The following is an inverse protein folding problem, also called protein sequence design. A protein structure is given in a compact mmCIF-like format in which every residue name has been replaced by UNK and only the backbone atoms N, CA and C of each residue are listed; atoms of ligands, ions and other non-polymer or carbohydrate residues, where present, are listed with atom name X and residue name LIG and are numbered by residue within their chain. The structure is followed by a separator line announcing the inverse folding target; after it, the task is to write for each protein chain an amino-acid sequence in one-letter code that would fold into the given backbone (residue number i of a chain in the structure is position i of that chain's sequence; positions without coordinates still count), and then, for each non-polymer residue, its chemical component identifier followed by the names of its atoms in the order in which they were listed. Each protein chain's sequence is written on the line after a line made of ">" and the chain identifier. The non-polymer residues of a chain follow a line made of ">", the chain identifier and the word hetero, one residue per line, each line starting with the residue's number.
data_IF_721518800772
#
_entry.id   IF_721518800772
#
_cell.length_a   1.000
_cell.length_b   1.000
_cell.length_c   1.000
_cell.angle_alpha   90.00
_cell.angle_beta   90.00
_cell.angle_gamma   90.00
#
_symmetry.space_group_name_H-M   'P 1'
#
loop_
_entity.id
_entity.type
_entity.pdbx_description
1 polymer ?
#
# COMPACT_ATOMS: atom_id res chain seq x y z
N UNK A 1 17.32 12.71 10.55
CA UNK A 1 16.63 10.45 10.62
C UNK A 1 18.03 9.98 10.64
N UNK A 2 18.37 9.09 12.00
CA UNK A 2 19.44 7.69 11.89
C UNK A 2 18.40 6.73 11.59
N UNK A 3 19.29 5.60 11.30
CA UNK A 3 19.68 4.30 11.05
C UNK A 3 18.71 3.70 12.16
N UNK A 4 19.23 4.06 13.25
CA UNK A 4 18.82 3.06 15.21
C UNK A 4 17.29 3.66 15.35
N UNK A 5 17.00 5.26 15.18
CA UNK A 5 15.64 5.61 15.02
C UNK A 5 14.61 5.16 14.08
N UNK A 6 14.86 5.03 13.17
CA UNK A 6 14.44 4.29 11.92
C UNK A 6 13.80 2.83 12.33
N UNK A 7 14.94 2.08 12.63
CA UNK A 7 15.08 0.79 13.07
C UNK A 7 13.83 0.79 14.38
N UNK A 8 14.08 1.50 15.45
CA UNK A 8 13.30 1.52 16.60
C UNK A 8 11.87 1.72 16.55
N UNK A 9 11.33 2.45 15.65
CA UNK A 9 9.77 3.05 15.04
C UNK A 9 9.49 1.79 14.45
N UNK A 10 10.35 1.18 13.64
CA UNK A 10 9.95 -0.03 12.47
C UNK A 10 9.40 -1.26 13.07
N UNK A 11 10.05 -1.29 14.23
CA UNK A 11 9.89 -2.69 14.82
C UNK A 11 9.23 -2.59 16.08
N UNK A 12 8.69 -1.49 16.54
CA UNK A 12 7.70 -0.88 17.24
C UNK A 12 6.44 -0.98 16.33
N UNK A 13 6.20 -0.73 15.27
CA UNK A 13 5.36 -0.67 14.47
C UNK A 13 4.66 -2.49 14.05
N UNK A 14 5.92 -3.05 13.63
CA UNK A 14 6.03 -4.42 13.65
C UNK A 14 5.17 -5.17 14.44
N UNK A 15 5.87 -4.79 16.02
CA UNK A 15 5.41 -5.45 16.95
C UNK A 15 3.54 -5.08 17.45
N UNK A 16 3.21 -4.13 16.98
CA UNK A 16 1.92 -3.80 17.04
C UNK A 16 0.65 -3.94 16.18
N UNK A 17 1.52 -4.49 14.62
CA UNK A 17 0.83 -5.06 14.08
C UNK A 17 0.58 -6.65 14.06
N UNK A 18 1.89 -7.04 14.75
CA UNK A 18 1.98 -8.93 14.04
C UNK A 18 2.52 -9.10 13.41
N UNK A 19 2.97 -10.78 13.43
CA UNK A 19 3.70 -11.05 12.47
C UNK A 19 3.44 -11.28 11.66
N UNK A 20 1.90 -11.71 10.90
CA UNK A 20 1.17 -11.67 9.55
C UNK A 20 1.21 -10.36 8.89
N UNK A 21 1.43 -9.41 9.56
CA UNK A 21 1.61 -8.51 8.48
C UNK A 21 2.54 -7.66 7.99
N UNK A 22 2.31 -7.47 7.11
CA UNK A 22 3.55 -6.81 6.36
C UNK A 22 3.88 -5.03 6.44
N UNK A 23 4.62 -4.55 7.05
CA UNK A 23 4.95 -3.22 7.55
C UNK A 23 5.52 -2.54 5.72
N UNK A 24 4.81 -1.92 4.79
CA UNK A 24 4.95 -0.86 3.82
C UNK A 24 5.66 0.50 3.96
N UNK A 25 7.25 0.62 3.90
CA UNK A 25 7.32 2.12 4.06
C UNK A 25 6.85 2.98 3.18
N UNK A 26 6.35 4.10 3.07
CA UNK A 26 5.73 4.70 2.14
C UNK A 26 6.51 5.95 1.98
N UNK A 27 6.92 6.00 1.26
CA UNK A 27 8.89 6.93 0.81
C UNK A 27 8.30 8.01 -0.40
N UNK A 28 7.51 8.25 -0.59
CA UNK A 28 6.89 9.52 -1.33
C UNK A 28 8.05 10.87 -1.19
N UNK A 29 8.10 11.05 0.19
CA UNK A 29 8.72 12.12 0.38
C UNK A 29 10.26 11.80 0.87
N UNK A 30 10.80 10.69 1.06
CA UNK A 30 12.25 10.05 1.29
C UNK A 30 13.24 10.47 0.21
N UNK A 31 13.80 11.07 0.46
CA UNK A 31 14.88 11.10 -0.21
C UNK A 31 16.06 10.21 -0.49
N UNK A 32 16.95 10.43 -1.74
CA UNK A 32 17.60 9.18 -1.97
C UNK A 32 18.91 8.31 -1.09
N UNK A 33 19.19 9.72 -0.45
CA UNK A 33 20.11 9.42 0.57
C UNK A 33 19.42 8.95 2.01
N UNK A 34 18.22 9.51 2.57
CA UNK A 34 17.20 8.99 3.16
C UNK A 34 16.82 7.44 3.16
N UNK A 35 16.59 6.89 1.57
CA UNK A 35 16.27 5.63 1.80
C UNK A 35 17.39 4.60 1.84
N UNK A 36 18.82 5.06 1.60
CA UNK A 36 20.02 4.36 2.29
C UNK A 36 19.66 4.06 3.93
N UNK A 37 19.57 4.98 4.98
CA UNK A 37 18.86 5.02 5.79
C UNK A 37 18.16 3.77 6.38
N UNK A 38 16.84 3.97 5.39
CA UNK A 38 16.03 2.93 5.92
C UNK A 38 16.79 1.11 5.19
N UNK A 39 17.33 1.46 4.48
CA UNK A 39 18.15 -0.32 4.02
C UNK A 39 19.24 -0.40 5.61
N UNK A 40 20.09 0.06 5.90
CA UNK A 40 21.21 0.12 6.80
C UNK A 40 19.95 -0.33 8.46
N UNK A 41 18.14 0.51 8.71
CA UNK A 41 17.59 -0.04 9.43
C UNK A 41 16.80 -1.06 9.34
N UNK A 42 16.92 -1.89 8.18
CA UNK A 42 16.49 -3.05 7.83
C UNK A 42 14.75 -3.14 7.87
N UNK A 43 14.61 -1.81 6.89
CA UNK A 43 13.10 -1.70 6.39
C UNK A 43 13.12 -2.74 5.04
N UNK A 44 12.52 -3.81 4.86
CA UNK A 44 12.14 -4.61 3.82
C UNK A 44 11.50 -4.43 2.88
N UNK A 45 10.25 -3.49 2.83
CA UNK A 45 9.36 -3.07 2.18
C UNK A 45 9.57 -1.67 1.98
N UNK A 46 9.21 -1.47 0.87
CA UNK A 46 9.02 0.47 0.56
C UNK A 46 8.04 0.23 -0.75
N UNK A 47 6.76 1.53 -0.16
CA UNK A 47 6.07 1.52 -1.39
C UNK A 47 6.28 2.64 -1.75
N UNK A 48 6.02 3.08 -3.18
CA UNK A 48 6.48 4.19 -3.91
C UNK A 48 4.90 4.46 -4.60
N UNK A 49 4.87 6.19 -4.58
CA UNK A 49 3.86 6.79 -5.00
C UNK A 49 3.79 7.00 -6.46
N UNK A 50 4.85 7.47 -7.47
CA UNK A 50 5.00 7.88 -8.68
C UNK A 50 5.84 6.98 -9.56
N UNK A 51 5.41 6.66 -10.60
CA UNK A 51 6.16 5.81 -11.45
C UNK A 51 8.06 6.52 -11.61
N UNK A 52 8.10 7.69 -11.59
CA UNK A 52 9.26 8.10 -11.86
C UNK A 52 10.34 8.16 -10.29
N UNK A 53 9.42 8.34 -9.62
CA UNK A 53 10.27 8.22 -8.50
C UNK A 53 11.11 6.82 -8.01
N UNK A 54 9.54 5.79 -8.00
CA UNK A 54 10.09 4.70 -8.16
C UNK A 54 11.12 4.02 -9.07
N UNK A 55 10.93 4.40 -10.41
CA UNK A 55 12.55 3.91 -11.53
C UNK A 55 13.40 4.78 -10.82
N UNK A 56 13.17 6.10 -9.95
CA UNK A 56 14.72 7.01 -9.42
C UNK A 56 15.16 5.98 -8.53
N UNK A 57 14.60 5.73 -7.66
CA UNK A 57 15.03 4.96 -6.47
C UNK A 57 15.38 3.68 -6.75
N UNK A 58 14.52 2.92 -7.42
CA UNK A 58 15.06 1.58 -7.57
C UNK A 58 15.82 1.71 -8.38
N UNK A 59 16.76 2.34 -9.31
CA UNK A 59 17.47 2.31 -10.13
C UNK A 59 19.13 2.43 -9.07
N UNK A 60 18.84 3.21 -7.55
CA UNK A 60 19.78 3.24 -6.82
C UNK A 60 19.97 2.05 -5.89
N UNK A 61 18.56 1.64 -5.52
CA UNK A 61 18.69 0.14 -4.25
C UNK A 61 17.83 -0.61 -4.46
N UNK A 62 17.30 -0.99 -6.16
CA UNK A 62 17.03 -2.27 -6.61
C UNK A 62 16.82 -3.31 -5.28
N UNK A 63 17.72 -4.41 -5.29
CA UNK A 63 17.76 -5.49 -4.64
C UNK A 63 17.83 -5.31 -3.10
N UNK A 64 17.82 -3.83 -2.57
CA UNK A 64 18.09 -3.62 -0.84
C UNK A 64 16.09 -3.85 -0.67
N UNK A 65 15.07 -3.60 -1.72
CA UNK A 65 14.43 -3.52 -0.76
C UNK A 65 13.17 -4.77 -1.60
N UNK A 66 12.24 -4.94 -1.43
CA UNK A 66 10.88 -5.04 -2.27
C UNK A 66 10.48 -3.86 -2.75
N UNK A 67 10.16 -3.84 -3.78
CA UNK A 67 9.18 -2.66 -3.95
C UNK A 67 7.95 -2.61 -4.76
N UNK A 68 6.82 -1.98 -3.45
CA UNK A 68 5.57 -2.27 -4.07
C UNK A 68 4.99 -0.60 -4.52
N UNK A 69 4.26 -0.70 -5.42
CA UNK A 69 3.68 0.39 -6.10
C UNK A 69 2.20 0.54 -5.39
N UNK A 70 1.97 1.90 -4.48
CA UNK A 70 0.77 2.12 -3.17
C UNK A 70 0.24 3.51 -4.10
N UNK A 71 1.01 4.53 -4.78
CA UNK A 71 0.03 5.34 -5.71
C UNK A 71 -0.82 5.27 -6.69
N UNK A 72 -1.46 6.25 -7.35
CA UNK A 72 -2.71 6.38 -8.51
C UNK A 72 -1.65 5.46 -9.76
N UNK A 73 -2.50 4.45 -10.21
CA UNK A 73 -1.80 3.74 -11.72
C UNK A 73 -2.57 4.31 -12.50
N UNK A 74 -1.69 5.40 -13.02
CA UNK A 74 -2.28 5.44 -14.67
C UNK A 74 -2.04 4.32 -15.79
N UNK A 75 -2.67 3.93 -16.56
CA UNK A 75 -2.73 2.49 -17.34
C UNK A 75 -1.40 2.98 -18.48
N UNK A 76 -1.21 4.70 -18.59
CA UNK A 76 0.33 4.18 -19.39
C UNK A 76 1.56 3.68 -18.81
N UNK A 77 1.18 3.93 -17.84
CA UNK A 77 2.55 3.87 -16.79
C UNK A 77 2.58 2.62 -16.28
N UNK A 78 1.22 2.05 -16.09
CA UNK A 78 1.46 0.02 -15.59
C UNK A 78 2.93 -0.74 -15.98
N UNK A 79 3.06 -0.92 -16.92
CA UNK A 79 4.48 -1.70 -17.80
C UNK A 79 5.55 -1.39 -17.24
N UNK A 80 5.82 0.33 -17.04
CA UNK A 80 7.03 0.73 -16.15
C UNK A 80 6.85 0.41 -14.51
N UNK A 81 6.17 0.51 -14.19
CA UNK A 81 5.48 -0.31 -12.73
C UNK A 81 5.91 -1.35 -12.74
N UNK A 82 5.25 -2.53 -13.65
CA UNK A 82 5.30 -4.26 -13.60
C UNK A 82 6.62 -4.42 -13.79
N UNK A 83 8.04 -3.79 -14.14
CA UNK A 83 8.96 -3.54 -14.50
C UNK A 83 10.14 -3.69 -13.05
N UNK A 84 9.59 -2.97 -12.04
CA UNK A 84 10.26 -2.43 -11.26
C UNK A 84 9.27 -2.85 -9.63
N UNK A 85 8.16 -3.53 -9.91
CA UNK A 85 7.58 -3.77 -8.19
C UNK A 85 7.06 -5.15 -8.27
N UNK A 86 6.92 -5.63 -7.15
CA UNK A 86 6.18 -7.11 -6.59
C UNK A 86 4.76 -7.00 -7.10
N UNK A 87 4.05 -5.65 -6.23
CA UNK A 87 3.10 -5.58 -5.90
C UNK A 87 2.59 -4.47 -6.16
N UNK A 88 1.24 -4.15 -7.01
CA UNK A 88 0.56 -2.97 -7.24
C UNK A 88 -0.77 -2.94 -6.16
N UNK A 89 -0.88 -1.97 -5.20
CA UNK A 89 -1.72 -1.76 -4.54
C UNK A 89 -3.34 -1.26 -4.49
N UNK A 90 -2.98 -0.14 -6.18
CA UNK A 90 -3.94 0.79 -6.09
C UNK A 90 -4.24 0.21 -7.53
N UNK A 91 -4.71 -0.98 -8.14
CA UNK A 91 -5.48 -1.08 -9.23
C UNK A 91 -6.87 -1.21 -8.79
N UNK A 92 -7.64 -0.06 -9.89
CA UNK A 92 -8.45 0.42 -9.70
C UNK A 92 -9.60 1.01 -11.32
N UNK A 93 -8.72 0.23 -12.44
CA UNK A 93 -9.16 0.13 -14.01
C UNK A 93 -9.02 -0.46 -14.80
N UNK A 94 -9.52 -1.30 -15.70
CA UNK A 94 -9.80 -2.44 -16.79
C UNK A 94 -8.10 -1.66 -17.31
N UNK A 95 -8.11 -0.87 -18.22
CA UNK A 95 -7.22 0.15 -18.69
C UNK A 95 -5.51 -0.62 -18.22
N UNK A 96 -5.24 0.12 -16.97
CA UNK A 96 -4.27 -0.36 -16.51
C UNK A 96 -3.85 -2.06 -16.06
N UNK A 97 -4.99 -2.56 -15.83
CA UNK A 97 -4.73 -4.04 -15.85
C UNK A 97 -4.33 -4.52 -16.37
N UNK A 98 -5.08 -4.53 -18.40
CA UNK A 98 -4.93 -5.04 -19.20
C UNK A 98 -3.04 -4.80 -19.69
N UNK A 99 -2.40 -3.79 -19.10
CA UNK A 99 -1.15 -3.78 -18.92
C UNK A 99 -0.08 -3.43 -17.89
N UNK A 100 -0.72 -4.51 -16.89
CA UNK A 100 0.27 -4.55 -16.06
C UNK A 100 0.40 -6.18 -15.69
N UNK A 101 1.41 -6.79 -15.24
CA UNK A 101 2.52 -8.22 -15.75
C UNK A 101 2.89 -8.59 -14.38
N UNK A 102 2.25 -7.94 -13.15
CA UNK A 102 2.59 -8.09 -11.79
C UNK A 102 1.33 -8.54 -11.02
N UNK A 103 1.19 -9.17 -9.76
CA UNK A 103 0.23 -8.85 -9.25
C UNK A 103 -0.72 -7.85 -8.38
N UNK A 104 -1.49 -7.47 -8.42
CA UNK A 104 -2.30 -6.72 -7.68
C UNK A 104 -3.28 -7.26 -6.56
N UNK A 105 -3.74 -5.67 -5.91
CA UNK A 105 -4.70 -5.71 -5.28
C UNK A 105 -5.72 -4.24 -5.75
N UNK A 106 -6.66 -4.81 -5.67
CA UNK A 106 -8.41 -4.05 -6.28
C UNK A 106 -8.45 -2.64 -5.22
N UNK A 107 -7.82 -1.61 -5.61
CA UNK A 107 -8.27 -0.39 -4.74
C UNK A 107 -9.87 -0.55 -5.10
N UNK A 108 -10.56 -0.18 -3.60
CA UNK A 108 -12.34 -0.17 -3.40
C UNK A 108 -11.83 1.03 -2.62
N UNK A 109 -13.25 1.99 -3.33
CA UNK A 109 -13.64 3.66 -2.91
C UNK A 109 -15.09 3.14 -1.97
N UNK A 110 -14.47 2.99 -0.69
CA UNK A 110 -15.88 2.59 0.27
C UNK A 110 -15.94 3.65 0.81
N UNK A 111 -15.80 5.32 0.55
CA UNK A 111 -16.33 6.39 1.10
C UNK A 111 -17.18 7.53 0.42
N UNK A 112 -17.72 6.42 -0.82
CA UNK A 112 -18.10 6.99 -1.36
C UNK A 112 -18.52 8.39 -1.95
N UNK A 113 -17.52 9.07 -2.00
CA UNK A 113 -16.47 10.34 -2.53
C UNK A 113 -16.10 10.13 -4.20
N UNK A 114 -17.11 11.04 -4.58
CA UNK A 114 -16.17 10.88 -6.89
C UNK A 114 -14.56 11.17 -6.51
N UNK A 115 -14.38 12.10 -5.51
CA UNK A 115 -12.98 12.30 -5.58
C UNK A 115 -11.83 11.82 -5.01
N UNK A 116 -12.28 10.48 -4.70
CA UNK A 116 -11.14 9.22 -4.54
C UNK A 116 -11.19 7.96 -5.10
N UNK A 117 -9.83 8.02 -5.39
CA UNK A 117 -9.39 7.10 -6.49
C UNK A 117 -10.04 5.49 -5.72
N UNK A 118 -10.29 4.90 -6.51
CA UNK A 118 -10.77 3.24 -6.35
C UNK A 118 -12.06 2.73 -6.75
N UNK A 119 -12.15 1.20 -7.31
CA UNK A 119 -13.46 1.42 -7.88
C UNK A 119 -14.86 1.13 -6.81
N UNK A 120 -15.72 1.58 -7.50
CA UNK A 120 -16.76 1.39 -6.40
C UNK A 120 -17.20 -0.30 -6.15
N UNK A 121 -17.89 -0.43 -4.82
CA UNK A 121 -17.93 -1.78 -4.34
C UNK A 121 -18.98 -2.80 -5.24
N UNK A 122 -19.63 -2.25 -6.23
CA UNK A 122 -20.92 -2.69 -7.05
C UNK A 122 -20.37 -2.85 -8.36
N UNK A 123 -19.23 -2.35 -8.10
CA UNK A 123 -18.30 -3.30 -9.87
C UNK A 123 -17.22 -3.97 -9.18
N UNK A 124 -17.03 -4.30 -8.26
CA UNK A 124 -15.73 -5.27 -7.92
C UNK A 124 -16.16 -6.43 -8.45
N UNK A 125 -17.48 -7.46 -8.95
CA UNK A 125 -17.60 -8.43 -9.36
C UNK A 125 -16.78 -8.76 -10.80
N UNK A 126 -17.61 -7.80 -11.70
CA UNK A 126 -17.57 -7.87 -13.06
C UNK A 126 -16.19 -7.53 -13.09
N UNK A 127 -15.42 -6.46 -12.06
CA UNK A 127 -13.97 -6.66 -12.74
C UNK A 127 -12.84 -7.55 -12.53
N UNK A 128 -13.33 -8.72 -11.06
CA UNK A 128 -12.63 -9.41 -10.95
C UNK A 128 -12.75 -10.68 -12.06
N UNK A 129 -14.06 -10.33 -12.34
CA UNK A 129 -14.55 -11.75 -13.61
C UNK A 129 -13.85 -11.41 -14.87
N UNK A 130 -13.40 -10.28 -14.93
CA UNK A 130 -12.79 -9.89 -16.12
C UNK A 130 -11.29 -9.75 -16.31
N UNK A 131 -10.35 -9.43 -15.26
CA UNK A 131 -9.08 -9.41 -14.92
C UNK A 131 -8.39 -9.85 -15.34
N UNK A 132 -7.39 -9.31 -16.28
CA UNK A 132 -5.80 -10.36 -17.01
C UNK A 132 -5.42 -10.49 -16.22
N UNK A 133 -5.18 -10.05 -14.67
CA UNK A 133 -3.43 -9.53 -13.33
C UNK A 133 -4.41 -10.59 -12.86
N UNK A 134 -3.47 -11.25 -12.17
CA UNK A 134 -3.41 -11.82 -10.63
C UNK A 134 -3.97 -11.08 -9.67
N UNK A 135 -5.16 -10.97 -9.15
CA UNK A 135 -5.49 -10.51 -7.92
C UNK A 135 -5.59 -10.93 -6.70
N UNK A 136 -4.29 -10.79 -5.85
CA UNK A 136 -4.51 -11.33 -4.66
C UNK A 136 -5.17 -10.78 -2.89
N UNK A 137 -5.77 -9.71 -3.40
CA UNK A 137 -6.70 -8.77 -2.66
C UNK A 137 -6.89 -7.71 -3.05
N UNK A 138 -7.39 -6.77 -1.85
CA UNK A 138 -8.34 -5.46 -1.82
C UNK A 138 -7.07 -4.55 -0.71
N UNK A 139 -7.63 -3.46 -1.58
CA UNK A 139 -7.03 -2.37 -0.66
C UNK A 139 -7.67 -1.14 -0.48
N UNK A 140 -8.37 -0.34 0.53
CA UNK A 140 -8.87 1.32 0.61
C UNK A 140 -8.15 2.16 1.46
N UNK A 141 -8.48 3.54 0.86
CA UNK A 141 -8.15 4.51 1.91
C UNK A 141 -9.39 5.36 2.51
N UNK A 142 -9.15 4.74 3.71
CA UNK A 142 -11.06 5.64 4.43
C UNK A 142 -10.08 7.46 4.29
N UNK A 143 -11.94 7.70 4.22
CA UNK A 143 -11.69 9.46 4.67
C UNK A 143 -10.57 9.83 5.69
N UNK A 144 -9.75 10.61 5.69
CA UNK A 144 -8.73 11.42 7.40
C UNK A 144 -9.90 11.46 8.10
N UNK A 145 -9.26 10.78 9.62
CA UNK A 145 -10.05 11.03 10.84
C UNK A 145 -9.38 11.31 11.91
N UNK A 146 -9.41 12.30 12.43
CA UNK A 146 -9.15 12.33 13.96
C UNK A 146 -8.33 11.24 14.89
N UNK A 147 -10.04 10.78 15.25
CA UNK A 147 -9.68 9.27 15.82
C UNK A 147 -9.63 7.86 14.48
N UNK A 148 -8.62 7.46 15.05
CA UNK A 148 -8.16 6.09 14.02
C UNK A 148 -9.53 5.24 13.79
N UNK A 149 -10.21 5.24 15.14
CA UNK A 149 -11.34 4.21 15.46
C UNK A 149 -12.56 4.43 13.92
N UNK A 150 -12.99 5.84 13.73
CA UNK A 150 -13.60 5.87 12.64
C UNK A 150 -13.16 5.20 11.31
N UNK A 151 -11.86 4.79 10.88
CA UNK A 151 -11.65 3.81 9.62
C UNK A 151 -11.59 2.87 9.71
N UNK A 152 -12.53 2.20 11.22
CA UNK A 152 -13.29 0.41 11.93
C UNK A 152 -13.50 -0.28 10.88
N UNK A 153 -15.10 0.79 10.41
CA UNK A 153 -16.19 0.34 9.80
C UNK A 153 -15.66 0.26 8.28
N UNK A 154 -14.75 0.69 7.76
CA UNK A 154 -14.20 1.05 6.29
C UNK A 154 -13.47 -0.66 6.10
N UNK A 155 -12.42 -0.59 7.15
CA UNK A 155 -11.61 -1.76 7.01
C UNK A 155 -12.28 -2.83 7.37
N UNK A 156 -13.12 -3.57 8.14
CA UNK A 156 -14.08 -4.46 8.51
C UNK A 156 -15.18 -4.67 6.83
N UNK A 157 -15.73 -4.08 6.86
CA UNK A 157 -16.37 -3.46 4.62
C UNK A 157 -15.33 -4.34 3.46
N UNK A 158 -14.14 -3.61 3.58
CA UNK A 158 -13.04 -4.21 2.90
C UNK A 158 -12.84 -5.96 3.44
N UNK A 159 -12.53 -6.48 4.64
CA UNK A 159 -12.22 -7.84 4.84
C UNK A 159 -13.69 -8.86 4.39
N UNK A 160 -14.84 -8.42 4.67
CA UNK A 160 -16.16 -8.86 4.40
C UNK A 160 -16.30 -8.90 2.73
N UNK A 161 -15.81 -8.28 2.03
CA UNK A 161 -15.77 -8.27 0.62
C UNK A 161 -14.57 -8.95 0.04
N UNK A 162 -13.41 -9.18 1.05
CA UNK A 162 -12.65 -9.89 0.73
C UNK A 162 -12.99 -11.56 1.02
N UNK A 163 -13.45 -11.70 1.54
CA UNK A 163 -14.02 -13.24 2.43
C UNK A 163 -14.86 -13.64 1.10
N UNK A 164 -15.78 -12.92 0.96
CA UNK A 164 -17.02 -12.87 -0.15
C UNK A 164 -16.28 -13.67 -1.33
N UNK A 165 -15.17 -12.68 -2.07
CA UNK A 165 -15.13 -13.18 -2.97
C UNK A 165 -13.53 -14.01 -3.05
N UNK A 166 -13.38 -14.83 -1.91
CA UNK A 166 -11.93 -15.77 -1.60
C UNK A 166 -10.64 -14.97 -1.72
N UNK A 167 -10.25 -13.63 -1.55
CA UNK A 167 -9.63 -13.09 -1.80
C UNK A 167 -8.76 -12.66 -0.15
N UNK A 168 -7.44 -12.89 0.05
CA UNK A 168 -6.59 -13.00 1.22
C UNK A 168 -6.00 -12.11 1.45
N UNK A 169 -5.49 -10.97 0.65
CA UNK A 169 -4.74 -10.08 1.13
C UNK A 169 -5.20 -8.89 1.59
N UNK A 170 -5.10 -7.65 2.12
CA UNK A 170 -5.42 -6.64 2.44
C UNK A 170 -4.76 -5.61 3.09
N UNK A 171 -4.62 -4.63 1.98
CA UNK A 171 -3.77 -3.30 2.02
C UNK A 171 -4.53 -1.75 2.75
N UNK A 172 -4.30 -2.04 3.52
CA UNK A 172 -5.22 -0.99 4.66
C UNK A 172 -4.62 -0.94 5.87
N UNK A 173 -4.59 0.72 6.21
CA UNK A 173 -3.90 1.45 7.17
C UNK A 173 -3.06 2.53 7.25
N UNK A 174 -2.94 3.48 7.06
CA UNK A 174 -2.03 4.22 7.38
C UNK A 174 -1.09 4.48 8.76
N UNK A 175 -0.04 5.66 8.60
CA UNK A 175 0.59 6.29 9.93
C UNK A 175 -0.70 6.38 11.37
N UNK A 176 -1.37 6.56 10.52
CA UNK A 176 -2.99 7.30 11.39
C UNK A 176 -3.78 6.09 12.05
N UNK A 177 -4.04 5.11 11.61
CA UNK A 177 -5.17 4.16 11.81
C UNK A 177 -4.59 2.72 11.63
N UNK A 178 -3.09 2.14 11.07
CA UNK A 178 -2.80 0.86 11.03
C UNK A 178 -2.93 -0.28 12.19
N UNK A 179 -3.20 0.04 13.38
CA UNK A 179 -3.64 -0.88 14.61
C UNK A 179 -4.58 -0.96 14.38
N UNK A 180 -5.80 -0.20 14.38
CA UNK A 180 -7.18 -0.26 13.86
C UNK A 180 -7.18 -1.51 12.79
N UNK A 181 -6.41 -0.69 11.51
CA UNK A 181 -6.56 -1.62 10.52
C UNK A 181 -5.90 -3.42 10.75
N UNK A 182 -4.93 -3.50 11.17
CA UNK A 182 -4.51 -4.91 12.32
C UNK A 182 -5.33 -5.74 12.82
N UNK A 183 -5.92 -5.18 13.30
CA UNK A 183 -7.02 -5.58 14.40
C UNK A 183 -8.04 -6.29 13.56
N UNK A 184 -8.54 -5.20 12.53
CA UNK A 184 -9.41 -5.82 11.36
C UNK A 184 -9.27 -6.83 10.32
N UNK A 185 -7.84 -7.32 10.21
CA UNK A 185 -7.51 -8.29 9.62
C UNK A 185 -6.45 -7.42 8.28
N UNK A 186 -5.49 -6.73 8.65
CA UNK A 186 -4.97 -6.18 7.21
C UNK A 186 -3.64 -7.11 7.45
N UNK A 187 -3.69 -7.15 6.16
CA UNK A 187 -2.24 -8.14 5.63
C UNK A 187 -0.62 -7.35 5.39
N UNK A 188 -1.40 -5.76 5.02
CA UNK A 188 -0.15 -5.22 4.51
C UNK A 188 -0.68 -3.58 5.24
N UNK A 189 -0.05 -3.03 6.01
CA UNK A 189 0.09 -1.55 6.63
C UNK A 189 1.27 -0.55 5.61
N UNK A 190 0.80 0.55 5.36
CA UNK A 190 1.44 1.21 4.26
C UNK A 190 1.96 2.85 5.57
N UNK A 191 2.56 2.52 6.04
CA UNK A 191 3.34 3.66 6.93
C UNK A 191 4.63 4.71 6.61
N UNK A 192 4.75 5.70 7.14
CA UNK A 192 4.86 6.91 6.39
C UNK A 192 5.57 8.15 7.26
N UNK A 193 5.32 8.84 8.02
CA UNK A 193 5.33 9.89 9.00
C UNK A 193 5.54 9.04 10.91
N UNK A 194 4.78 7.86 10.54
CA UNK A 194 5.23 7.05 11.97
C UNK A 194 6.76 6.78 12.24
N UNK A 195 7.33 6.11 11.01
CA UNK A 195 8.42 5.97 10.74
C UNK A 195 9.62 6.89 10.62
N UNK A 196 9.46 7.73 9.93
CA UNK A 196 9.89 9.22 9.46
C UNK A 196 10.40 10.38 10.85
N UNK A 197 9.56 10.57 11.42
CA UNK A 197 9.43 11.43 12.81
C UNK A 197 8.81 12.31 12.55
N UNK A 198 7.75 12.39 12.02
CA UNK A 198 7.18 14.25 11.31
C UNK A 198 7.57 14.99 10.65
N UNK A 199 8.99 14.42 10.03
CA UNK A 199 9.98 15.58 9.81
C UNK A 199 9.17 15.60 7.89
N UNK A 200 8.30 14.46 7.30
CA UNK A 200 8.26 14.42 6.00
C UNK A 200 6.49 14.77 5.81
N UNK A 201 6.28 16.03 5.68
CA UNK A 201 5.00 16.35 5.61
C UNK A 201 4.68 17.12 4.36
#
# INVERSE_FOLDING_TARGET
>A
MSPEDVRERYEQVRDEVGPDVTVVAATKYVSLAELGVLAEAGVGVVGENRAQDLETKHARYGDAFRWHFIGHLQSRKARQVSDLSELVHSLDSESAAKRLTVPALVQVNLSGEESKSGLPPERLEAFLETCPVEIRGLSTMPPFAEDPEESRPYFRTLRELAERFGLRELSMGTSQDYRVAAEEGATYVRVGTTLYGGSHR
#
